data_IF_275914675802
#
_entry.id   IF_275914675802
#
_cell.length_a   1.000
_cell.length_b   1.000
_cell.length_c   1.000
_cell.angle_alpha   90.00
_cell.angle_beta   90.00
_cell.angle_gamma   90.00
#
_symmetry.space_group_name_H-M   'P 1'
#
loop_
_entity.id
_entity.type
_entity.pdbx_description
1 polymer ?
#
# COMPACT_ATOMS: atom_id res chain seq x y z
N UNK A 1 -56.61 4.96 15.80
CA UNK A 1 -55.77 4.55 15.11
C UNK A 1 -55.77 4.79 13.49
N UNK A 2 -54.88 6.08 12.79
CA UNK A 2 -55.46 6.36 11.67
C UNK A 2 -53.76 5.26 11.02
N UNK A 3 -54.62 4.64 10.04
CA UNK A 3 -53.35 3.34 9.19
C UNK A 3 -52.27 4.58 8.85
N UNK A 4 -50.87 4.21 8.69
CA UNK A 4 -50.87 5.07 7.40
C UNK A 4 -50.65 4.16 5.96
N UNK A 5 -51.10 4.66 4.65
CA UNK A 5 -50.92 4.56 3.83
C UNK A 5 -49.96 3.52 3.48
N UNK A 6 -50.13 1.83 2.97
CA UNK A 6 -48.83 1.37 2.66
C UNK A 6 -47.38 1.64 1.99
N UNK A 7 -48.02 3.13 0.92
CA UNK A 7 -47.26 3.40 0.50
C UNK A 7 -45.53 4.15 1.01
N UNK A 8 -46.20 4.96 2.55
CA UNK A 8 -45.26 5.40 3.32
C UNK A 8 -44.45 4.54 3.85
N UNK A 9 -44.65 3.17 3.97
CA UNK A 9 -43.93 2.48 4.93
C UNK A 9 -43.08 1.72 3.60
N UNK A 10 -43.19 1.77 2.40
CA UNK A 10 -42.56 1.29 1.13
C UNK A 10 -41.02 2.07 0.72
N UNK A 11 -41.60 3.52 1.00
CA UNK A 11 -40.76 4.92 0.67
C UNK A 11 -39.45 4.38 1.77
N UNK A 12 -40.04 4.31 3.10
CA UNK A 12 -39.50 4.48 4.13
C UNK A 12 -37.93 3.02 4.25
N UNK A 13 -38.72 1.67 3.89
CA UNK A 13 -37.61 0.81 3.81
C UNK A 13 -36.99 0.86 2.33
N UNK A 14 -36.99 1.30 1.49
CA UNK A 14 -36.29 1.23 0.56
C UNK A 14 -35.16 2.72 0.73
N UNK A 15 -35.53 3.32 1.11
CA UNK A 15 -34.62 4.45 1.79
C UNK A 15 -33.43 4.01 2.63
N UNK A 16 -33.93 3.23 3.93
CA UNK A 16 -33.44 2.40 4.18
C UNK A 16 -31.97 1.15 3.92
N UNK A 17 -32.79 0.83 2.97
CA UNK A 17 -32.04 -0.05 2.24
C UNK A 17 -30.50 0.49 1.18
N UNK A 18 -31.21 1.43 0.87
CA UNK A 18 -30.51 2.44 -0.17
C UNK A 18 -29.25 3.03 0.43
N UNK A 19 -30.00 3.19 1.88
CA UNK A 19 -28.18 4.33 2.61
C UNK A 19 -27.81 2.77 3.09
N UNK A 20 -28.06 1.45 3.30
CA UNK A 20 -27.53 0.85 4.04
C UNK A 20 -26.22 0.38 2.70
N UNK A 21 -26.83 0.51 1.54
CA UNK A 21 -26.11 0.05 0.54
C UNK A 21 -24.93 0.86 -0.12
N UNK A 22 -25.49 2.55 0.08
CA UNK A 22 -24.45 3.69 -0.25
C UNK A 22 -23.46 3.42 0.74
N UNK A 23 -23.75 3.03 1.83
CA UNK A 23 -22.71 3.39 3.10
C UNK A 23 -22.29 1.73 3.62
N UNK A 24 -22.21 0.80 2.33
CA UNK A 24 -21.09 0.22 2.52
C UNK A 24 -20.56 0.34 1.02
N UNK A 25 -20.67 1.02 -0.04
CA UNK A 25 -20.29 1.57 -0.89
C UNK A 25 -19.44 2.34 -1.04
N UNK A 26 -19.79 2.92 0.15
CA UNK A 26 -18.72 4.47 0.34
C UNK A 26 -17.83 4.11 1.68
N UNK A 27 -18.25 2.96 1.92
CA UNK A 27 -17.35 2.62 3.57
C UNK A 27 -15.77 2.33 3.15
N UNK A 28 -14.97 3.12 4.08
CA UNK A 28 -13.42 2.89 3.49
C UNK A 28 -12.81 1.64 3.58
N UNK A 29 -11.46 1.39 2.91
CA UNK A 29 -10.76 0.04 2.95
C UNK A 29 -10.26 0.73 3.86
N UNK A 30 -9.91 -0.51 4.99
CA UNK A 30 -8.99 -0.36 5.82
C UNK A 30 -7.43 -0.84 5.38
N UNK A 31 -6.88 0.47 5.30
CA UNK A 31 -5.37 0.39 5.03
C UNK A 31 -4.44 0.07 6.07
N UNK A 32 -3.59 -0.98 5.75
CA UNK A 32 -2.41 -1.74 6.65
C UNK A 32 -1.18 -1.15 5.77
N UNK A 33 -0.44 -1.34 6.92
CA UNK A 33 0.88 -0.66 7.52
C UNK A 33 2.20 -1.43 7.69
N UNK A 34 3.12 -1.97 6.82
CA UNK A 34 3.82 -2.90 7.24
C UNK A 34 5.49 -1.85 7.49
N UNK A 35 6.01 -2.01 8.52
CA UNK A 35 7.68 -1.20 8.43
C UNK A 35 8.47 -2.02 8.84
N UNK A 36 9.76 -1.66 8.37
CA UNK A 36 10.94 -2.79 8.29
C UNK A 36 12.31 -1.53 8.27
N UNK A 37 13.15 -1.90 9.46
CA UNK A 37 14.06 -1.21 8.99
C UNK A 37 15.12 -1.78 8.40
N UNK A 38 16.04 -1.38 7.38
CA UNK A 38 16.65 -2.03 6.65
C UNK A 38 18.31 -1.55 7.20
N UNK A 39 18.85 -2.41 8.34
CA UNK A 39 20.01 -2.24 8.54
C UNK A 39 20.81 -3.46 7.56
N UNK A 40 21.86 -2.23 6.73
CA UNK A 40 22.33 -3.19 6.00
C UNK A 40 23.58 -3.76 6.79
N UNK A 41 24.23 -3.36 7.42
CA UNK A 41 25.31 -3.64 8.30
C UNK A 41 25.66 -5.35 8.43
N UNK A 42 26.50 -5.82 7.94
CA UNK A 42 26.54 -7.29 8.47
C UNK A 42 26.47 -8.59 7.78
N UNK A 43 25.48 -8.58 7.09
CA UNK A 43 25.31 -9.71 6.03
C UNK A 43 25.99 -10.27 4.91
N UNK A 44 26.55 -10.90 4.42
CA UNK A 44 27.14 -11.29 3.23
C UNK A 44 26.06 -11.35 2.60
N UNK A 45 26.07 -10.88 1.41
CA UNK A 45 24.89 -10.42 0.32
C UNK A 45 25.15 -11.66 -0.54
N UNK A 46 24.72 -13.34 -0.58
CA UNK A 46 24.73 -14.21 -1.09
C UNK A 46 24.44 -13.86 -2.89
N UNK A 47 25.29 -13.87 -3.70
CA UNK A 47 24.70 -13.47 -5.22
C UNK A 47 24.14 -15.08 -5.41
N UNK A 48 22.78 -14.64 -6.07
CA UNK A 48 21.86 -15.47 -6.56
C UNK A 48 22.58 -16.65 -7.68
N UNK A 49 23.41 -17.18 -7.55
CA UNK A 49 23.68 -18.38 -8.77
C UNK A 49 23.27 -19.39 -8.53
N UNK A 50 22.50 -20.02 -9.66
CA UNK A 50 21.94 -21.39 -9.77
C UNK A 50 23.21 -22.64 -10.00
N UNK A 51 23.26 -23.38 -8.66
CA UNK A 51 23.84 -24.14 -8.63
C UNK A 51 23.86 -25.17 -9.97
N UNK A 52 24.80 -24.86 -10.48
CA UNK A 52 25.38 -25.33 -11.88
C UNK A 52 26.54 -26.80 -10.90
N UNK A 53 25.88 -27.84 -11.01
CA UNK A 53 26.61 -28.90 -10.89
C UNK A 53 27.68 -28.93 -11.92
N UNK A 54 28.73 -28.98 -11.86
CA UNK A 54 30.19 -29.85 -12.65
C UNK A 54 30.85 -30.13 -11.56
N UNK A 55 31.76 -31.12 -11.62
CA UNK A 55 33.04 -32.11 -11.08
C UNK A 55 34.48 -31.41 -11.01
N UNK A 56 34.86 -31.53 -10.36
CA UNK A 56 36.52 -31.43 -9.75
C UNK A 56 37.70 -31.07 -10.52
N UNK A 57 38.06 -30.06 -10.79
CA UNK A 57 39.86 -30.22 -10.89
C UNK A 57 40.44 -29.28 -11.21
N UNK A 58 40.60 -28.23 -10.23
CA UNK A 58 41.94 -26.97 -10.62
C UNK A 58 42.63 -26.18 -9.40
N UNK A 59 43.87 -26.60 -9.01
CA UNK A 59 44.04 -25.75 -8.05
C UNK A 59 45.03 -24.50 -8.47
N UNK A 60 44.56 -23.15 -7.84
CA UNK A 60 45.04 -22.40 -8.17
C UNK A 60 44.69 -20.86 -8.38
N UNK A 61 43.20 -20.63 -8.05
CA UNK A 61 43.29 -18.83 -8.02
C UNK A 61 42.82 -18.14 -6.78
N UNK A 62 43.97 -17.28 -6.31
CA UNK A 62 43.50 -16.41 -5.34
C UNK A 62 42.23 -15.96 -5.65
N UNK A 63 41.11 -15.88 -4.80
CA UNK A 63 40.27 -15.65 -5.04
C UNK A 63 40.22 -13.84 -4.21
N UNK A 64 40.46 -13.25 -4.85
CA UNK A 64 40.63 -11.64 -4.15
C UNK A 64 38.69 -12.09 -4.23
N UNK A 65 38.29 -11.35 -2.41
CA UNK A 65 37.10 -11.46 -1.97
C UNK A 65 36.31 -10.15 -2.36
N UNK A 66 35.87 -10.75 -3.10
CA UNK A 66 34.64 -9.81 -4.20
C UNK A 66 33.90 -8.53 -3.48
N UNK A 67 34.44 -7.70 -3.05
CA UNK A 67 33.86 -6.31 -2.33
C UNK A 67 32.80 -6.59 -2.53
N UNK A 68 31.69 -7.03 -1.47
CA UNK A 68 29.99 -6.67 -1.38
C UNK A 68 30.16 -5.86 -1.53
N UNK A 69 28.82 -4.43 -2.09
CA UNK A 69 28.52 -3.71 -2.14
C UNK A 69 27.33 -3.29 -0.74
N UNK A 70 27.92 -2.71 0.34
CA UNK A 70 27.28 -2.37 1.29
C UNK A 70 26.55 -1.03 1.13
N UNK A 71 24.94 -0.80 1.39
CA UNK A 71 24.44 0.57 1.81
C UNK A 71 25.13 0.98 2.66
N UNK A 72 25.66 2.35 2.39
CA UNK A 72 26.30 3.11 4.24
C UNK A 72 25.24 3.94 5.13
N UNK A 73 24.28 3.89 4.58
CA UNK A 73 23.48 4.76 5.33
C UNK A 73 21.51 3.33 5.44
N UNK A 74 21.24 3.85 7.05
CA UNK A 74 20.57 2.86 7.59
C UNK A 74 19.10 3.90 6.82
N UNK A 75 17.84 2.75 6.39
CA UNK A 75 16.55 3.37 5.71
C UNK A 75 15.75 2.20 6.51
N UNK A 76 14.57 3.04 6.17
CA UNK A 76 13.12 2.30 6.96
C UNK A 76 12.25 2.06 5.40
N UNK A 77 11.49 0.87 5.70
CA UNK A 77 10.87 0.83 4.61
C UNK A 77 9.96 0.61 4.95
N UNK A 78 8.84 1.37 4.58
CA UNK A 78 7.62 1.05 4.52
C UNK A 78 6.49 0.88 3.57
N UNK A 79 5.68 -0.12 3.67
CA UNK A 79 4.58 -0.87 2.84
C UNK A 79 3.35 -0.41 3.09
N UNK A 80 2.70 0.16 2.00
CA UNK A 80 1.04 0.45 2.64
C UNK A 80 0.25 -0.52 1.46
N UNK A 81 -0.91 -0.96 2.34
CA UNK A 81 -1.88 -1.52 1.12
C UNK A 81 -2.93 -1.78 1.64
N UNK A 82 -4.50 -1.83 0.82
CA UNK A 82 -5.55 -2.17 1.47
C UNK A 82 -6.12 -3.40 1.51
N UNK A 83 -6.53 -4.01 3.19
CA UNK A 83 -6.51 -4.97 3.37
C UNK A 83 -7.79 -5.64 2.75
N UNK A 84 -8.55 -4.73 2.21
CA UNK A 84 -10.04 -5.13 1.63
C UNK A 84 -9.99 -3.86 0.56
N UNK A 85 -10.26 -4.55 -0.65
CA UNK A 85 -11.01 -3.61 -2.23
C UNK A 85 -12.22 -4.39 -2.28
N UNK A 86 -13.26 -3.47 -3.23
CA UNK A 86 -14.39 -4.52 -4.06
C UNK A 86 -13.96 -4.39 -5.50
N UNK A 87 -14.71 -5.13 -6.13
CA UNK A 87 -14.48 -6.10 -7.46
C UNK A 87 -14.80 -4.16 -8.39
N UNK A 88 -14.09 -4.66 -9.24
CA UNK A 88 -13.79 -3.26 -10.05
C UNK A 88 -13.48 -2.01 -10.01
N UNK A 89 -13.38 -1.48 -8.28
CA UNK A 89 -12.56 -0.36 -8.00
C UNK A 89 -11.11 -0.42 -7.70
N UNK A 90 -10.51 0.60 -8.03
CA UNK A 90 -8.92 0.54 -8.21
C UNK A 90 -8.80 0.94 -6.72
N UNK A 91 -7.40 0.39 -6.29
CA UNK A 91 -6.81 1.30 -5.31
C UNK A 91 -4.70 1.31 -5.57
N UNK A 92 -4.53 1.98 -4.52
CA UNK A 92 -3.04 1.73 -4.41
C UNK A 92 -2.26 0.91 -3.63
N UNK A 93 -1.25 0.26 -3.44
CA UNK A 93 -0.04 -0.23 -2.80
C UNK A 93 1.04 0.61 -3.23
N UNK A 94 1.59 0.86 -1.93
CA UNK A 94 2.74 2.12 -2.38
C UNK A 94 4.20 1.51 -1.45
N UNK A 95 5.39 1.36 -1.67
CA UNK A 95 6.54 0.97 -1.31
C UNK A 95 7.50 2.39 -1.02
N UNK A 96 7.78 2.77 0.04
CA UNK A 96 8.41 3.79 0.43
C UNK A 96 9.51 3.42 1.15
N UNK A 97 11.10 4.06 0.25
CA UNK A 97 12.31 4.06 0.90
C UNK A 97 12.59 4.64 1.59
N UNK A 98 12.48 5.45 2.80
CA UNK A 98 13.10 6.38 3.64
C UNK A 98 14.60 6.63 3.63
N UNK A 99 15.07 7.54 3.65
CA UNK A 99 16.44 7.67 4.35
C UNK A 99 16.30 8.49 5.59
N UNK A 100 17.19 8.23 6.21
CA UNK A 100 17.50 9.25 7.62
C UNK A 100 17.99 10.20 7.44
N UNK A 101 17.31 11.23 7.34
CA UNK A 101 18.27 12.78 7.30
C UNK A 101 18.85 13.40 8.69
N UNK A 102 18.49 12.88 9.41
CA UNK A 102 18.21 13.19 10.80
C UNK A 102 19.15 12.54 11.74
N UNK A 103 19.65 11.64 11.58
CA UNK A 103 20.05 10.60 12.75
C UNK A 103 19.13 10.15 13.24
N UNK A 104 17.85 10.15 13.40
CA UNK A 104 16.63 9.78 14.34
C UNK A 104 15.73 8.72 14.23
N UNK A 105 16.47 7.44 13.27
CA UNK A 105 16.31 6.09 13.16
C UNK A 105 17.36 5.02 14.31
N UNK A 106 16.70 5.08 15.31
CA UNK A 106 17.62 4.69 16.07
C UNK A 106 17.91 3.09 15.80
N UNK A 107 19.10 2.53 15.32
CA UNK A 107 19.49 1.23 15.41
C UNK A 107 18.85 0.49 16.51
N UNK A 108 17.93 -0.24 16.00
CA UNK A 108 18.11 -1.71 17.11
C UNK A 108 18.71 -2.72 17.39
N UNK A 109 20.15 -2.25 16.80
CA UNK A 109 21.57 -3.25 17.41
C UNK A 109 22.30 -2.20 17.52
N UNK A 110 22.36 -2.00 18.68
CA UNK A 110 23.36 -1.10 19.52
C UNK A 110 24.00 -2.49 20.22
N UNK A 111 25.03 -2.90 19.31
CA UNK A 111 26.17 -3.54 20.25
C UNK A 111 27.32 -2.62 20.71
N UNK A 112 27.48 -2.19 22.01
CA UNK A 112 28.23 -1.05 22.19
C UNK A 112 29.46 -1.56 22.32
N UNK A 113 30.43 -1.08 21.21
CA UNK A 113 31.64 -1.15 21.27
C UNK A 113 32.03 -0.47 19.72
N UNK A 114 33.00 0.71 20.33
CA UNK A 114 34.11 1.19 19.65
C UNK A 114 32.81 2.69 18.29
N UNK A 115 32.68 3.33 18.92
CA UNK A 115 31.93 4.69 18.42
C UNK A 115 33.52 5.74 18.61
N UNK A 116 34.57 5.75 17.83
CA UNK A 116 35.53 6.24 17.59
C UNK A 116 35.18 7.62 17.21
N UNK A 117 35.39 8.93 17.19
CA UNK A 117 34.97 10.18 16.95
C UNK A 117 36.40 10.46 15.68
N UNK A 118 35.92 10.06 14.11
CA UNK A 118 36.73 10.17 13.37
C UNK A 118 35.95 9.24 12.11
N UNK A 119 34.88 8.39 11.85
CA UNK A 119 34.67 7.89 10.94
C UNK A 119 33.65 8.61 9.91
N UNK A 120 32.91 9.75 9.94
CA UNK A 120 31.97 10.81 9.21
C UNK A 120 32.85 10.76 7.59
N UNK A 121 34.10 10.16 7.62
CA UNK A 121 34.55 10.90 6.08
C UNK A 121 34.39 9.39 5.05
N UNK A 122 34.03 8.07 5.74
CA UNK A 122 34.09 6.90 4.85
C UNK A 122 32.89 6.41 4.57
N UNK A 123 31.84 7.29 4.88
CA UNK A 123 30.23 6.62 4.07
C UNK A 123 29.98 7.25 2.92
N UNK A 124 30.83 7.53 2.00
CA UNK A 124 30.34 8.38 0.27
C UNK A 124 30.80 7.42 -0.33
N UNK A 125 31.58 6.41 -0.36
CA UNK A 125 32.44 5.70 -1.71
C UNK A 125 31.64 4.87 -2.69
N UNK A 126 30.33 4.52 -1.84
CA UNK A 126 29.23 3.83 -3.21
C UNK A 126 29.03 4.81 -4.38
N UNK A 127 28.56 6.33 -4.02
CA UNK A 127 27.65 7.12 -5.11
C UNK A 127 29.27 7.89 -5.31
N UNK A 128 30.01 7.65 -4.93
CA UNK A 128 31.24 8.28 -6.12
C UNK A 128 31.58 7.35 -7.13
N UNK A 129 31.60 6.22 -6.79
CA UNK A 129 32.07 5.13 -7.91
C UNK A 129 31.24 4.35 -8.53
N UNK A 130 29.41 4.38 -8.08
CA UNK A 130 28.49 3.33 -8.83
C UNK A 130 27.30 4.64 -8.91
N UNK A 131 26.19 4.39 -9.88
CA UNK A 131 25.23 5.04 -10.01
C UNK A 131 24.50 4.06 -9.31
N UNK A 132 23.55 4.12 -8.48
CA UNK A 132 22.76 3.04 -7.31
C UNK A 132 20.89 3.34 -7.87
N UNK A 133 20.35 2.76 -8.12
CA UNK A 133 18.93 2.46 -8.41
C UNK A 133 18.07 1.51 -7.24
N UNK A 134 17.03 2.09 -7.04
CA UNK A 134 15.96 1.13 -6.60
C UNK A 134 15.27 0.70 -7.09
N UNK A 135 14.72 -0.81 -7.16
CA UNK A 135 13.95 -1.44 -8.22
C UNK A 135 12.68 -1.81 -7.31
N UNK A 136 11.70 -1.05 -7.02
CA UNK A 136 10.45 -1.82 -6.71
C UNK A 136 9.90 -2.77 -7.44
N UNK A 137 9.13 -4.24 -7.37
CA UNK A 137 8.45 -5.04 -7.72
C UNK A 137 7.68 -5.90 -7.18
N UNK A 138 5.94 -5.61 -8.04
CA UNK A 138 4.73 -5.88 -7.30
C UNK A 138 4.41 -7.27 -7.99
N UNK A 139 4.50 -8.33 -7.51
CA UNK A 139 3.67 -9.68 -7.70
C UNK A 139 2.48 -10.40 -7.41
N UNK A 140 1.47 -9.61 -7.97
CA UNK A 140 -0.19 -10.30 -7.48
C UNK A 140 -0.65 -11.33 -8.78
N UNK A 141 -1.42 -11.96 -8.26
CA UNK A 141 -2.60 -12.85 -9.07
C UNK A 141 -3.22 -12.45 -9.34
N UNK A 142 -4.24 -12.28 -10.60
CA UNK A 142 -5.74 -11.94 -10.45
C UNK A 142 -5.96 -10.78 -10.31
N UNK A 143 -5.26 -9.45 -10.18
CA UNK A 143 -5.65 -8.30 -10.27
C UNK A 143 -5.00 -7.41 -11.93
N UNK A 144 -5.56 -6.46 -12.14
CA UNK A 144 -5.44 -5.36 -13.24
C UNK A 144 -4.30 -4.41 -12.52
N UNK A 145 -3.27 -4.46 -12.62
CA UNK A 145 -1.85 -3.64 -12.38
C UNK A 145 -1.63 -2.70 -13.20
N UNK A 146 -1.42 -1.43 -12.24
CA UNK A 146 -0.81 -0.20 -12.94
C UNK A 146 0.18 0.68 -12.60
N UNK A 147 1.15 1.04 -13.08
CA UNK A 147 1.78 0.54 -14.32
C UNK A 147 2.52 -0.45 -13.79
N UNK A 148 3.34 -1.06 -15.19
CA UNK A 148 3.80 -2.81 -15.16
C UNK A 148 4.46 -3.22 -13.54
N UNK A 149 4.37 -4.04 -13.35
CA UNK A 149 4.76 -4.66 -12.32
C UNK A 149 5.60 -4.27 -11.56
N UNK A 150 7.42 -3.91 -12.49
CA UNK A 150 8.13 -2.90 -12.22
C UNK A 150 8.09 -1.90 -12.25
N UNK A 151 8.77 -1.00 -11.01
CA UNK A 151 9.82 0.20 -11.22
C UNK A 151 10.68 0.37 -10.64
N UNK A 152 11.88 1.02 -11.54
CA UNK A 152 13.17 1.58 -11.22
C UNK A 152 12.98 3.08 -10.95
N UNK A 153 14.05 3.53 -9.60
CA UNK A 153 13.92 5.26 -9.37
C UNK A 153 15.71 5.07 -9.70
N UNK A 154 16.05 6.03 -9.42
CA UNK A 154 17.67 6.94 -9.23
C UNK A 154 17.61 6.91 -7.81
N UNK A 155 18.43 6.39 -6.75
CA UNK A 155 18.58 6.48 -5.37
C UNK A 155 19.42 7.23 -4.80
N UNK A 156 19.42 8.48 -4.43
CA UNK A 156 20.68 9.32 -4.18
C UNK A 156 20.57 9.25 -2.25
N UNK A 157 21.83 10.04 -2.22
CA UNK A 157 22.29 9.86 -0.55
C UNK A 157 20.83 10.49 -0.28
N UNK A 158 20.53 9.93 1.37
CA UNK A 158 19.69 11.10 2.01
C UNK A 158 18.52 11.31 1.12
N UNK A 159 18.04 10.18 0.01
CA UNK A 159 16.82 11.02 -0.59
C UNK A 159 15.99 9.48 -0.35
N UNK A 160 14.71 9.98 -0.12
CA UNK A 160 13.39 9.02 0.02
C UNK A 160 12.86 8.74 -1.70
N UNK A 161 12.66 7.33 -1.92
CA UNK A 161 11.64 7.25 -3.30
C UNK A 161 10.87 6.40 -2.64
N UNK A 162 9.80 6.30 -3.84
CA UNK A 162 8.29 6.08 -3.45
C UNK A 162 8.00 5.24 -4.49
N UNK A 163 7.53 4.08 -4.37
CA UNK A 163 7.01 2.77 -5.69
C UNK A 163 5.31 3.13 -4.79
N UNK A 164 4.63 3.36 -6.41
CA UNK A 164 3.05 3.17 -6.15
C UNK A 164 2.47 2.66 -7.51
N UNK A 165 1.76 1.31 -6.94
CA UNK A 165 0.91 0.45 -8.28
C UNK A 165 -0.14 0.80 -7.75
N UNK A 166 -1.19 1.06 -8.57
CA UNK A 166 -2.33 0.78 -8.84
C UNK A 166 -3.04 -0.66 -9.20
N UNK A 167 -3.77 -0.78 -8.28
CA UNK A 167 -4.29 -2.34 -8.33
C UNK A 167 -5.82 -2.58 -8.97
N UNK A 168 -6.54 -3.42 -9.49
CA UNK A 168 -8.02 -3.62 -9.74
C UNK A 168 -8.23 -4.86 -9.51
N UNK A 169 -8.96 -5.43 -8.76
CA UNK A 169 -9.69 -7.20 -9.00
C UNK A 169 -10.76 -7.04 -9.82
N UNK A 170 -10.66 -8.02 -11.00
CA UNK A 170 -12.05 -8.50 -11.77
C UNK A 170 -12.77 -9.15 -11.01
N UNK A 171 -12.25 -9.68 -9.92
CA UNK A 171 -12.88 -10.57 -9.46
C UNK A 171 -12.82 -11.06 -7.51
N UNK A 172 -13.98 -11.52 -6.87
CA UNK A 172 -14.30 -11.55 -5.55
C UNK A 172 -13.05 -12.80 -5.15
N UNK A 173 -12.65 -12.69 -4.21
CA UNK A 173 -11.36 -13.48 -3.88
C UNK A 173 -10.34 -13.06 -2.87
N UNK A 174 -9.43 -13.38 -1.82
CA UNK A 174 -8.18 -13.63 -1.74
C UNK A 174 -7.05 -13.84 -2.73
N UNK A 175 -6.64 -12.47 -3.04
CA UNK A 175 -5.26 -12.24 -3.66
C UNK A 175 -4.44 -12.41 -2.58
N UNK A 176 -2.70 -12.83 -2.78
CA UNK A 176 -1.96 -13.12 -2.17
C UNK A 176 -0.60 -12.38 -3.53
N UNK A 177 0.09 -11.71 -2.90
CA UNK A 177 1.44 -11.53 -3.74
C UNK A 177 2.34 -11.16 -2.86
N UNK A 178 3.26 -10.55 -3.46
CA UNK A 178 4.63 -10.36 -3.00
C UNK A 178 5.24 -8.89 -3.27
N UNK A 179 5.80 -8.24 -2.79
CA UNK A 179 6.47 -6.84 -2.90
C UNK A 179 8.09 -7.04 -2.40
N UNK A 180 9.27 -6.87 -3.37
CA UNK A 180 10.23 -7.16 -3.65
C UNK A 180 10.60 -5.50 -3.91
N UNK A 181 12.18 -5.40 -3.10
CA UNK A 181 12.97 -4.25 -3.23
C UNK A 181 13.99 -5.20 -3.69
N UNK A 182 14.80 -4.51 -4.86
CA UNK A 182 16.12 -4.85 -5.61
C UNK A 182 16.83 -3.31 -5.31
N UNK A 183 18.17 -3.53 -5.27
CA UNK A 183 19.09 -2.37 -5.48
C UNK A 183 19.90 -2.67 -6.48
N UNK A 184 20.01 -2.03 -7.41
CA UNK A 184 20.92 -2.13 -8.63
C UNK A 184 21.86 -1.11 -8.21
N UNK A 185 23.27 -1.68 -8.60
CA UNK A 185 24.29 -1.36 -8.01
C UNK A 185 25.14 -1.49 -9.96
N UNK A 186 25.28 -0.19 -10.31
CA UNK A 186 25.92 -0.02 -11.77
C UNK A 186 27.35 0.49 -11.70
N UNK A 187 28.33 0.25 -11.96
CA UNK A 187 29.96 0.51 -11.69
C UNK A 187 29.81 2.08 -13.03
N UNK A 188 30.43 3.08 -12.38
CA UNK A 188 31.07 4.18 -13.56
C UNK A 188 31.85 3.41 -14.07
N UNK A 189 32.63 2.64 -13.86
CA UNK A 189 33.80 2.67 -14.82
C UNK A 189 32.94 1.35 -16.01
N UNK A 190 32.13 0.70 -16.12
CA UNK A 190 31.16 -0.14 -17.05
C UNK A 190 31.34 -1.29 -16.86
N UNK A 191 31.86 -1.64 -15.68
CA UNK A 191 31.97 -3.22 -15.15
C UNK A 191 30.60 -3.45 -14.73
N UNK A 192 30.67 -4.75 -15.09
CA UNK A 192 29.42 -5.52 -14.62
C UNK A 192 28.37 -4.97 -13.51
N UNK A 193 26.90 -4.93 -13.77
CA UNK A 193 26.01 -4.31 -13.15
C UNK A 193 25.47 -5.34 -12.30
N UNK A 194 25.23 -5.16 -10.81
CA UNK A 194 25.33 -5.65 -9.09
C UNK A 194 23.83 -5.51 -9.03
N UNK A 195 22.56 -6.62 -8.95
CA UNK A 195 20.87 -6.91 -8.62
C UNK A 195 21.43 -7.73 -7.15
N UNK A 196 20.51 -7.11 -6.18
CA UNK A 196 20.72 -7.44 -4.96
C UNK A 196 19.53 -6.83 -4.23
N UNK A 197 19.15 -8.15 -3.47
CA UNK A 197 17.60 -7.94 -2.66
C UNK A 197 18.14 -7.39 -1.64
N UNK A 198 16.83 -6.53 -1.23
CA UNK A 198 17.06 -6.07 0.12
C UNK A 198 15.76 -6.48 0.82
N UNK A 199 14.35 -6.76 0.46
CA UNK A 199 13.40 -7.28 0.76
C UNK A 199 12.48 -7.76 0.08
N UNK A 200 11.73 -8.77 0.50
CA UNK A 200 10.43 -9.65 -0.12
C UNK A 200 9.23 -9.87 1.23
N UNK A 201 8.22 -8.85 0.81
CA UNK A 201 7.30 -9.01 1.92
C UNK A 201 6.12 -9.34 1.35
N UNK A 202 5.50 -10.52 1.83
CA UNK A 202 4.12 -10.63 1.50
C UNK A 202 3.03 -9.74 1.47
N UNK A 203 2.12 -10.39 1.16
CA UNK A 203 0.97 -8.97 1.05
C UNK A 203 -0.48 -9.96 0.68
N UNK A 204 -1.48 -9.55 1.35
CA UNK A 204 -2.71 -10.37 1.39
C UNK A 204 -3.95 -9.20 1.28
N UNK A 205 -4.87 -9.15 -0.47
CA UNK A 205 -5.76 -8.55 -0.34
C UNK A 205 -6.71 -9.48 -0.44
N UNK A 206 -8.02 -8.82 0.04
CA UNK A 206 -9.13 -9.30 -0.17
C UNK A 206 -10.16 -8.77 -0.87
N UNK A 207 -10.49 -9.33 -1.98
CA UNK A 207 -11.35 -8.56 -3.17
C UNK A 207 -13.28 -9.35 -2.50
N UNK A 208 -13.89 -8.24 -2.54
CA UNK A 208 -15.11 -7.94 -1.81
C UNK A 208 -16.62 -7.93 -2.68
N UNK A 209 -17.69 -8.32 -2.70
CA UNK A 209 -18.28 -8.33 -3.66
C UNK A 209 -19.45 -8.08 -2.61
N UNK A 210 -21.00 -6.95 -2.58
CA UNK A 210 -22.15 -7.65 -1.98
C UNK A 210 -23.21 -8.23 -3.29
N UNK A 211 -23.72 -9.45 -2.27
CA UNK A 211 -25.00 -10.21 -3.65
C UNK A 211 -24.29 -10.06 -4.59
N UNK A 212 -22.95 -10.29 -5.08
CA UNK A 212 -22.16 -10.64 -6.02
C UNK A 212 -22.41 -9.47 -7.22
N UNK A 213 -22.75 -8.31 -6.66
CA UNK A 213 -22.14 -6.94 -7.13
C UNK A 213 -21.37 -6.13 -7.07
N UNK A 214 -20.80 -6.13 -7.87
CA UNK A 214 -19.70 -4.90 -8.44
C UNK A 214 -19.88 -3.35 -7.45
N UNK A 215 -18.31 -2.87 -6.43
CA UNK A 215 -19.09 -1.64 -5.96
C UNK A 215 -19.48 -0.53 -6.54
N UNK A 216 -19.38 -0.54 -7.90
CA UNK A 216 -19.71 0.69 -8.51
C UNK A 216 -21.34 0.28 -8.96
N UNK A 217 -21.78 -0.87 -9.41
CA UNK A 217 -22.99 -1.35 -9.27
C UNK A 217 -23.98 -1.10 -8.08
N UNK A 218 -23.25 -1.13 -6.94
CA UNK A 218 -23.80 -1.14 -5.58
C UNK A 218 -24.71 0.28 -5.42
N UNK A 219 -23.49 1.10 -6.06
CA UNK A 219 -23.39 2.39 -5.11
C UNK A 219 -24.62 3.30 -6.32
N UNK A 220 -24.83 2.79 -7.48
CA UNK A 220 -25.81 3.04 -8.58
C UNK A 220 -26.95 2.73 -8.04
N UNK A 221 -27.40 1.34 -7.43
CA UNK A 221 -28.63 0.78 -6.99
C UNK A 221 -29.08 1.72 -5.92
N UNK A 222 -27.81 1.66 -4.84
CA UNK A 222 -28.19 2.60 -3.98
C UNK A 222 -28.27 3.97 -3.95
N UNK A 223 -28.23 4.73 -4.89
CA UNK A 223 -28.49 5.75 -5.25
C UNK A 223 -30.06 6.02 -6.25
N UNK A 224 -30.11 4.89 -7.29
CA UNK A 224 -31.02 4.86 -7.87
C UNK A 224 -32.80 4.79 -6.70
N UNK A 225 -32.31 3.76 -5.86
CA UNK A 225 -33.51 3.22 -4.82
C UNK A 225 -33.50 4.22 -3.87
N UNK A 226 -32.02 5.33 -3.74
CA UNK A 226 -32.23 6.62 -2.77
C UNK A 226 -33.34 7.55 -3.36
N UNK A 227 -33.49 8.09 -4.75
CA UNK A 227 -34.09 8.78 -5.57
C UNK A 227 -35.35 8.31 -5.27
N UNK A 228 -35.77 7.00 -5.86
CA UNK A 228 -37.08 6.72 -5.39
C UNK A 228 -37.76 6.47 -4.47
N UNK A 229 -37.04 6.31 -3.63
CA UNK A 229 -37.58 6.15 -2.02
C UNK A 229 -37.83 7.58 -1.43
N UNK A 230 -36.71 8.52 -1.45
CA UNK A 230 -37.26 9.94 -1.71
C UNK A 230 -38.93 10.35 -2.50
N UNK A 231 -38.74 10.38 -3.33
CA UNK A 231 -39.79 10.56 -3.99
C UNK A 231 -41.38 10.23 -3.92
N UNK A 232 -40.98 8.40 -3.33
CA UNK A 232 -42.64 8.06 -2.24
C UNK A 232 -42.73 8.83 -1.33
N UNK A 233 -41.42 8.95 -0.53
CA UNK A 233 -41.43 9.25 0.76
C UNK A 233 -41.90 10.67 0.87
N UNK A 234 -41.82 11.81 -0.02
CA UNK A 234 -41.97 13.38 -0.36
C UNK A 234 -42.94 14.01 0.57
N UNK A 235 -44.47 13.22 0.69
CA UNK A 235 -45.78 13.86 0.98
C UNK A 235 -45.65 13.69 2.79
N UNK A 236 -44.77 12.44 3.46
CA UNK A 236 -44.71 12.22 4.80
C UNK A 236 -43.14 12.81 5.25
N UNK A 237 -42.36 13.38 3.91
CA UNK A 237 -41.50 14.09 4.84
C UNK A 237 -41.93 15.48 4.94
N UNK A 238 -42.77 15.80 4.19
CA UNK A 238 -43.20 17.45 4.15
C UNK A 238 -43.85 17.65 5.32
N UNK A 239 -44.92 16.42 5.76
CA UNK A 239 -45.63 16.22 7.25
C UNK A 239 -44.99 16.50 8.32
N UNK A 240 -43.89 15.72 8.14
CA UNK A 240 -42.98 15.44 9.22
C UNK A 240 -42.06 16.59 9.51
N UNK A 241 -41.36 17.48 8.57
CA UNK A 241 -41.10 18.98 8.48
C UNK A 241 -42.50 19.96 9.57
N UNK A 242 -43.30 19.47 8.94
CA UNK A 242 -44.37 20.27 9.49
C UNK A 242 -44.81 20.43 10.67
N UNK A 243 -44.84 19.02 11.30
CA UNK A 243 -44.92 18.66 12.68
C UNK A 243 -43.64 19.07 13.53
N UNK A 244 -42.44 18.99 13.27
CA UNK A 244 -41.33 19.74 13.93
C UNK A 244 -41.27 21.07 13.81
N UNK A 245 -41.42 21.97 12.56
CA UNK A 245 -41.81 23.71 12.77
C UNK A 245 -42.84 23.38 14.03
N UNK A 246 -44.13 23.53 13.89
CA UNK A 246 -44.92 23.67 15.32
C UNK A 246 -44.60 23.20 16.55
N UNK A 247 -44.02 22.50 16.71
CA UNK A 247 -42.95 21.85 17.93
C UNK A 247 -41.71 22.91 18.23
N UNK A 248 -40.98 23.72 17.37
CA UNK A 248 -40.16 24.29 17.74
C UNK A 248 -40.69 26.23 18.27
N UNK A 249 -41.50 26.51 17.36
CA UNK A 249 -42.54 27.38 17.56
C UNK A 249 -43.36 27.57 18.99
N UNK A 250 -43.75 26.50 19.52
CA UNK A 250 -44.65 26.21 20.68
C UNK A 250 -43.87 26.04 22.06
N UNK A 251 -42.22 25.97 21.78
CA UNK A 251 -41.53 26.21 22.87
C UNK A 251 -41.14 27.54 23.14
N UNK A 252 -41.64 28.57 24.00
CA UNK A 252 -41.94 29.81 24.34
C UNK A 252 -40.04 29.83 25.23
N UNK A 253 -39.14 30.87 24.69
CA UNK A 253 -37.78 30.96 25.38
C UNK A 253 -38.54 31.55 26.32
N UNK A 254 -38.90 31.04 27.65
CA UNK A 254 -38.10 31.70 29.40
C UNK A 254 -36.76 31.97 29.49
N UNK A 255 -36.90 33.36 28.91
CA UNK A 255 -35.76 34.46 29.09
C UNK A 255 -36.01 35.14 31.08
#
# INVERSE_FOLDING_TARGET
MKRLPVQIYLGWLLLLLSSLWLLWGFYPAKQQRRQLNLALQGRPLVPSTPPMFLPTMAPGSKSSPVAVPHLPEVRQLTLEWPATIRVGERASIALTLQADSQGSLTPTFSSPQQATSGDQAIYSALYETHFVFAEGQLDISGLDLAPKSQIIEALQPAQSVKFVWSVRPNQSGNHQGIVWLHLIVKPKDGSEEQRLLLSAQRINLQATTLLGLNGPAVRWMGAIGFLIGVWLSLDSIRSLFGKLYRVIEAKPIDR
#
